data_IF_124746470859
#
_entry.id   IF_124746470859
#
_cell.length_a   1.000
_cell.length_b   1.000
_cell.length_c   1.000
_cell.angle_alpha   90.00
_cell.angle_beta   90.00
_cell.angle_gamma   90.00
#
_symmetry.space_group_name_H-M   'P 1'
#
loop_
_entity.id
_entity.type
_entity.pdbx_description
1 polymer ?
#
# COMPACT_ATOMS: atom_id res chain seq x y z
N UNK A 1 -34.70 -44.66 15.53
CA UNK A 1 -33.60 -44.30 14.54
C UNK A 1 -33.53 -43.38 14.92
N UNK A 2 -32.41 -42.56 15.73
CA UNK A 2 -32.09 -41.55 16.66
C UNK A 2 -31.10 -40.55 15.03
N UNK A 3 -31.79 -39.16 14.44
CA UNK A 3 -31.09 -38.84 14.06
C UNK A 3 -29.93 -37.82 14.61
N UNK A 4 -28.44 -38.29 13.81
CA UNK A 4 -27.16 -37.59 14.34
C UNK A 4 -27.57 -36.33 13.67
N UNK A 5 -28.13 -34.99 14.65
CA UNK A 5 -27.63 -33.73 14.49
C UNK A 5 -26.83 -33.99 14.14
N UNK A 6 -25.87 -33.79 13.01
CA UNK A 6 -24.12 -33.10 12.96
C UNK A 6 -24.15 -32.00 13.33
N UNK A 7 -24.21 -31.77 14.78
CA UNK A 7 -23.25 -30.09 15.07
C UNK A 7 -22.20 -29.94 14.46
N UNK A 8 -22.42 -29.00 13.01
CA UNK A 8 -21.65 -28.22 12.62
C UNK A 8 -20.62 -27.53 13.56
N UNK A 9 -19.78 -28.03 14.20
CA UNK A 9 -18.36 -27.08 14.58
C UNK A 9 -18.08 -25.81 14.13
N UNK A 10 -18.68 -24.80 14.58
CA UNK A 10 -18.66 -23.52 14.14
C UNK A 10 -16.87 -23.44 14.65
N UNK A 11 -15.93 -23.77 13.65
CA UNK A 11 -14.63 -22.98 14.41
C UNK A 11 -14.65 -22.26 14.80
N UNK A 12 -13.95 -21.70 15.66
CA UNK A 12 -13.81 -20.57 16.57
C UNK A 12 -12.49 -19.96 16.36
N UNK A 13 -11.73 -20.72 15.38
CA UNK A 13 -9.91 -20.88 16.20
C UNK A 13 -9.71 -19.88 14.58
N UNK A 14 -9.08 -19.14 15.16
CA UNK A 14 -8.26 -18.54 13.53
C UNK A 14 -7.74 -19.45 12.50
N UNK A 15 -8.56 -19.27 11.18
CA UNK A 15 -8.39 -19.84 9.91
C UNK A 15 -7.22 -19.27 8.91
N UNK A 16 -7.58 -18.03 8.70
CA UNK A 16 -6.90 -17.42 8.10
C UNK A 16 -6.25 -16.41 8.96
N UNK A 17 -5.11 -15.95 8.05
CA UNK A 17 -3.76 -14.45 8.73
C UNK A 17 -3.56 -13.79 7.62
N UNK A 18 -3.24 -12.78 7.49
CA UNK A 18 -3.11 -11.92 6.76
C UNK A 18 -1.71 -10.80 7.87
N UNK A 19 -0.53 -10.62 7.12
CA UNK A 19 0.66 -10.16 7.44
C UNK A 19 1.22 -8.94 6.45
N UNK A 20 0.65 -8.01 7.11
CA UNK A 20 1.39 -6.37 6.40
C UNK A 20 3.08 -6.09 7.14
N UNK A 21 4.10 -6.47 6.01
CA UNK A 21 5.07 -4.89 6.17
C UNK A 21 5.00 -4.11 5.34
N UNK A 22 5.02 -2.73 6.32
CA UNK A 22 5.20 -1.89 5.68
C UNK A 22 6.90 -1.20 5.94
N UNK A 23 7.21 0.01 4.75
CA UNK A 23 8.34 0.07 4.63
C UNK A 23 9.31 0.90 5.80
N UNK A 24 10.37 0.99 6.18
CA UNK A 24 10.37 1.67 7.28
C UNK A 24 10.82 3.11 6.85
N UNK A 25 10.50 3.80 8.12
CA UNK A 25 10.46 5.30 8.25
C UNK A 25 11.67 6.26 7.08
N UNK A 26 12.87 5.50 7.15
CA UNK A 26 14.16 6.01 5.82
C UNK A 26 13.93 5.46 4.77
N UNK A 27 13.53 4.41 4.92
CA UNK A 27 13.08 4.07 3.16
C UNK A 27 11.82 4.67 2.86
N UNK A 28 10.89 5.50 3.52
CA UNK A 28 9.98 5.99 3.31
C UNK A 28 10.49 7.71 2.26
N UNK A 29 11.25 7.71 3.70
CA UNK A 29 11.99 9.13 3.28
C UNK A 29 12.56 9.43 2.27
N UNK A 30 13.67 8.13 2.09
CA UNK A 30 14.64 8.27 1.05
C UNK A 30 13.71 8.10 -0.11
N UNK A 31 12.89 7.18 -0.89
CA UNK A 31 12.14 7.35 -1.72
C UNK A 31 11.26 8.91 -2.06
N UNK A 32 10.92 9.31 -0.86
CA UNK A 32 10.22 10.68 -1.22
C UNK A 32 11.12 11.97 -1.87
N UNK A 33 12.71 11.76 -1.20
CA UNK A 33 13.36 12.76 -1.82
C UNK A 33 14.24 12.44 -3.01
N UNK A 34 13.88 11.14 -3.59
CA UNK A 34 14.57 10.42 -4.80
C UNK A 34 13.21 10.96 -5.98
N UNK A 35 12.48 10.89 -5.47
CA UNK A 35 10.86 11.51 -6.11
C UNK A 35 10.69 12.97 -6.47
N UNK A 36 11.24 13.80 -5.20
CA UNK A 36 11.39 15.11 -5.30
C UNK A 36 12.68 15.78 -6.04
N UNK A 37 13.70 15.16 -6.23
CA UNK A 37 14.93 15.24 -6.93
C UNK A 37 14.41 14.98 -8.65
N UNK A 38 14.00 14.39 -8.87
CA UNK A 38 13.57 13.77 -10.13
C UNK A 38 12.67 14.58 -10.79
N UNK A 39 11.79 15.32 -9.84
CA UNK A 39 10.63 16.15 -10.26
C UNK A 39 11.32 17.09 -10.27
N UNK A 40 12.51 17.97 -9.66
CA UNK A 40 13.08 18.91 -9.57
C UNK A 40 13.94 18.92 -11.11
N UNK A 41 14.36 17.78 -11.05
CA UNK A 41 15.22 17.83 -12.21
C UNK A 41 14.40 18.02 -13.72
N UNK A 42 13.29 17.50 -13.61
CA UNK A 42 12.60 18.01 -14.85
C UNK A 42 12.24 19.44 -15.12
N UNK A 43 12.38 20.45 -14.19
CA UNK A 43 12.48 22.03 -14.12
C UNK A 43 13.64 22.36 -13.91
N UNK A 44 15.06 22.25 -14.76
CA UNK A 44 15.67 22.72 -14.43
C UNK A 44 15.70 24.19 -14.59
N UNK A 45 16.09 25.43 -13.95
CA UNK A 45 16.36 26.83 -13.85
C UNK A 45 15.02 27.48 -14.62
N UNK A 46 14.22 27.70 -13.44
CA UNK A 46 12.70 28.97 -13.74
C UNK A 46 14.28 30.32 -13.31
N UNK A 47 14.59 30.51 -14.10
CA UNK A 47 15.21 32.33 -14.10
C UNK A 47 13.85 33.10 -13.35
N UNK A 48 14.67 33.86 -12.55
CA UNK A 48 13.13 34.82 -11.36
C UNK A 48 12.02 34.76 -12.75
N UNK A 49 11.21 34.77 -13.05
CA UNK A 49 10.14 35.19 -13.57
C UNK A 49 9.33 34.79 -14.91
N UNK A 50 9.48 33.43 -15.14
CA UNK A 50 9.09 32.75 -16.37
C UNK A 50 8.06 31.77 -15.57
N UNK A 51 7.43 30.92 -16.33
CA UNK A 51 7.14 29.62 -15.53
C UNK A 51 8.01 28.90 -16.48
N UNK A 52 8.40 28.05 -16.00
CA UNK A 52 9.76 26.79 -16.13
C UNK A 52 8.75 25.85 -16.99
N UNK A 53 8.75 25.92 -18.03
CA UNK A 53 8.04 24.79 -18.57
C UNK A 53 9.17 23.40 -18.24
N UNK A 54 8.80 22.42 -18.01
CA UNK A 54 9.04 20.72 -17.74
C UNK A 54 9.93 20.84 -19.29
N UNK A 55 11.25 20.28 -18.72
CA UNK A 55 12.35 19.98 -20.11
C UNK A 55 11.86 18.69 -20.64
N UNK A 56 11.14 17.30 -19.47
CA UNK A 56 10.45 16.40 -20.20
C UNK A 56 8.91 16.41 -19.42
N UNK A 57 7.71 16.73 -19.92
CA UNK A 57 6.40 17.32 -19.69
C UNK A 57 5.67 15.79 -19.03
N UNK A 58 6.32 14.37 -20.22
CA UNK A 58 5.70 13.46 -19.62
C UNK A 58 6.58 12.47 -18.28
N UNK A 59 7.62 12.92 -18.03
CA UNK A 59 8.25 12.32 -16.73
C UNK A 59 7.66 13.35 -15.85
N UNK A 60 7.52 14.77 -15.73
CA UNK A 60 7.12 15.12 -14.79
C UNK A 60 5.61 14.86 -14.52
N UNK A 61 4.91 14.65 -15.72
CA UNK A 61 3.87 14.72 -15.48
C UNK A 61 3.23 13.22 -14.65
N UNK A 62 3.68 11.88 -15.04
CA UNK A 62 4.21 10.93 -14.10
C UNK A 62 5.01 11.09 -13.17
N UNK A 63 5.71 11.91 -12.30
CA UNK A 63 5.80 11.83 -10.99
C UNK A 63 4.98 12.84 -10.41
N UNK A 64 4.02 13.67 -10.97
CA UNK A 64 3.16 14.50 -10.42
C UNK A 64 2.53 13.62 -9.89
N UNK A 65 1.69 12.53 -10.72
CA UNK A 65 0.72 11.82 -10.99
C UNK A 65 0.77 11.10 -9.15
N UNK A 66 2.32 10.15 -9.55
CA UNK A 66 2.31 9.83 -8.46
C UNK A 66 2.37 10.34 -6.82
N UNK A 67 3.00 11.62 -7.26
CA UNK A 67 3.18 12.27 -5.83
C UNK A 67 1.70 12.57 -5.35
N UNK A 68 0.52 12.91 -6.42
CA UNK A 68 -0.64 13.06 -5.96
C UNK A 68 -1.51 11.61 -5.57
N UNK A 69 -1.03 10.93 -6.00
CA UNK A 69 -1.58 9.52 -5.76
C UNK A 69 -1.78 9.01 -4.53
N UNK A 70 -0.08 9.82 -3.80
CA UNK A 70 0.39 9.56 -2.38
C UNK A 70 -0.36 10.26 -1.29
N UNK A 71 -0.39 11.90 -1.98
CA UNK A 71 -0.45 12.67 -1.41
C UNK A 71 -1.73 13.80 -1.61
N UNK A 72 -2.61 12.88 -2.35
CA UNK A 72 -3.81 13.45 -2.97
C UNK A 72 -4.91 14.70 -2.59
N UNK A 73 -5.20 14.32 -0.90
CA UNK A 73 -5.97 14.88 -0.17
C UNK A 73 -5.34 16.16 0.21
N UNK A 74 -3.79 16.30 0.31
CA UNK A 74 -2.86 17.04 0.76
C UNK A 74 -2.12 18.82 -0.77
N UNK A 75 -2.69 17.65 -1.95
CA UNK A 75 -2.06 18.20 -3.20
C UNK A 75 -3.31 18.12 -3.88
N UNK A 76 -3.88 19.37 -4.25
CA UNK A 76 -5.14 19.66 -5.07
C UNK A 76 -5.00 21.17 -6.28
N UNK A 77 -3.88 21.70 -6.09
CA UNK A 77 -3.86 22.91 -6.50
C UNK A 77 -2.69 23.29 -7.18
N UNK A 78 -2.73 24.23 -8.01
CA UNK A 78 -1.56 25.14 -8.71
C UNK A 78 -0.59 25.58 -7.85
N UNK A 79 -1.12 26.09 -6.37
CA UNK A 79 0.20 26.45 -5.17
C UNK A 79 1.00 25.40 -5.15
N UNK A 80 0.58 23.85 -5.23
CA UNK A 80 0.96 22.79 -4.35
C UNK A 80 2.52 23.02 -5.54
N UNK A 81 2.37 22.99 -7.05
CA UNK A 81 3.68 22.63 -7.44
C UNK A 81 4.62 24.07 -7.52
N UNK A 82 4.13 25.18 -6.82
CA UNK A 82 5.20 25.93 -6.35
C UNK A 82 5.78 25.73 -5.13
N UNK A 83 5.05 24.92 -4.26
CA UNK A 83 5.49 24.32 -2.91
C UNK A 83 6.98 23.23 -3.39
N UNK A 84 6.49 22.35 -4.37
CA UNK A 84 7.62 21.58 -4.89
C UNK A 84 8.72 21.75 -5.58
N UNK A 85 8.32 23.11 -5.90
CA UNK A 85 9.47 23.10 -6.92
C UNK A 85 10.81 24.65 -6.14
N UNK A 86 10.23 25.38 -5.85
CA UNK A 86 10.57 26.74 -5.13
C UNK A 86 10.62 26.60 -3.09
N UNK A 87 10.11 25.65 -2.65
CA UNK A 87 10.85 25.55 -1.18
C UNK A 87 11.91 24.74 -1.36
N UNK A 88 12.50 24.51 0.04
CA UNK A 88 14.01 24.07 0.27
C UNK A 88 13.11 22.27 0.25
N UNK A 89 14.13 21.46 -0.33
CA UNK A 89 14.03 20.29 -0.26
C UNK A 89 13.61 19.51 0.64
N UNK A 90 14.28 20.16 1.81
CA UNK A 90 13.92 19.33 3.62
C UNK A 90 12.44 19.80 4.01
N UNK A 91 12.23 21.02 3.72
CA UNK A 91 10.91 21.27 4.05
C UNK A 91 9.19 20.82 3.64
N UNK A 92 9.79 20.79 2.06
CA UNK A 92 9.25 19.49 1.44
C UNK A 92 8.88 18.54 2.21
N UNK A 93 10.04 17.93 1.90
CA UNK A 93 10.13 16.36 2.75
C UNK A 93 9.64 16.27 3.88
N UNK A 94 9.78 17.02 5.19
CA UNK A 94 9.79 17.46 6.36
C UNK A 94 7.51 17.52 6.37
N UNK A 95 7.17 17.96 5.40
CA UNK A 95 5.27 18.57 5.12
C UNK A 95 4.98 16.92 4.78
N UNK A 96 5.88 15.63 4.04
CA UNK A 96 5.26 14.75 3.42
C UNK A 96 5.55 13.84 4.53
N UNK A 97 6.71 13.51 5.56
CA UNK A 97 6.56 12.83 6.32
C UNK A 97 6.05 13.43 7.22
N UNK A 98 5.49 14.22 7.94
CA UNK A 98 4.24 14.63 8.43
C UNK A 98 2.81 13.91 8.08
N UNK A 99 2.45 14.09 7.25
CA UNK A 99 1.85 13.44 6.44
C UNK A 99 1.82 11.73 6.29
N UNK A 100 2.77 11.59 6.20
CA UNK A 100 3.00 9.96 6.41
C UNK A 100 2.44 9.09 7.56
N UNK A 101 3.06 10.48 8.96
CA UNK A 101 3.35 9.87 10.30
C UNK A 101 1.94 10.25 10.69
N UNK A 102 1.25 11.30 10.31
CA UNK A 102 -0.64 11.58 10.61
C UNK A 102 -1.10 10.34 10.22
N UNK A 103 -1.09 9.88 8.97
CA UNK A 103 -1.57 8.44 8.25
C UNK A 103 -1.29 7.34 8.96
N UNK A 104 -0.77 6.57 10.01
CA UNK A 104 -0.49 5.97 10.65
C UNK A 104 0.20 4.84 9.48
N UNK A 105 1.18 5.33 8.82
CA UNK A 105 1.83 4.57 7.94
C UNK A 105 2.89 3.65 9.20
N UNK A 106 2.02 2.47 9.65
CA UNK A 106 2.29 1.64 10.84
C UNK A 106 3.73 1.00 10.53
N UNK A 107 4.88 1.40 11.49
CA UNK A 107 6.30 1.32 10.85
C UNK A 107 6.24 -0.40 11.77
N UNK A 108 6.43 -1.28 10.82
CA UNK A 108 6.64 -2.84 11.32
C UNK A 108 5.78 -3.78 10.85
N UNK A 109 5.66 -4.84 11.33
CA UNK A 109 4.89 -6.41 10.81
C UNK A 109 3.74 -6.34 11.47
N UNK A 110 2.62 -6.50 10.60
CA UNK A 110 1.69 -5.98 11.10
C UNK A 110 1.33 -7.34 11.14
N UNK A 111 0.08 -8.20 12.03
CA UNK A 111 -0.51 -9.12 11.66
C UNK A 111 -2.15 -9.40 12.37
N UNK A 112 -3.25 -9.34 10.92
CA UNK A 112 -4.23 -9.83 11.35
C UNK A 112 -4.84 -11.67 11.46
N UNK A 113 -5.57 -12.03 12.31
CA UNK A 113 -6.09 -13.48 12.41
C UNK A 113 -7.33 -13.45 12.40
N UNK A 114 -8.09 -14.29 11.29
CA UNK A 114 -9.51 -14.22 11.55
C UNK A 114 -10.26 -15.29 11.18
N UNK A 115 -10.87 -15.93 11.54
CA UNK A 115 -11.89 -16.97 11.60
C UNK A 115 -12.94 -16.96 9.88
N UNK A 116 -13.31 -16.16 9.67
CA UNK A 116 -13.61 -16.06 8.20
C UNK A 116 -12.86 -15.47 7.13
N UNK A 117 -13.17 -16.24 5.97
CA UNK A 117 -12.96 -15.35 4.80
C UNK A 117 -13.21 -13.67 4.87
N UNK A 118 -14.36 -13.86 4.72
CA UNK A 118 -14.92 -12.42 4.29
C UNK A 118 -14.43 -11.54 5.67
N UNK A 119 -13.90 -12.11 6.60
CA UNK A 119 -13.73 -10.98 8.26
C UNK A 119 -12.03 -10.49 7.20
N UNK A 120 -11.52 -11.68 6.71
CA UNK A 120 -9.80 -11.25 6.02
C UNK A 120 -10.06 -10.64 4.69
N UNK A 121 -11.28 -10.64 4.02
CA UNK A 121 -11.35 -9.72 2.80
C UNK A 121 -11.58 -8.09 3.75
N UNK A 122 -12.42 -7.55 4.39
CA UNK A 122 -12.91 -6.87 4.69
C UNK A 122 -11.41 -5.92 5.29
N UNK A 123 -10.87 -7.24 6.25
CA UNK A 123 -9.43 -6.13 6.26
C UNK A 123 -8.67 -5.47 5.17
N UNK A 124 -8.79 -6.69 4.41
CA UNK A 124 -7.83 -6.59 3.11
C UNK A 124 -8.04 -4.77 2.74
N UNK A 125 -9.41 -5.35 2.28
CA UNK A 125 -9.76 -3.81 1.91
C UNK A 125 -9.61 -2.39 2.51
N UNK A 126 -9.76 -2.42 3.35
CA UNK A 126 -9.30 -1.51 4.41
C UNK A 126 -7.48 -1.07 4.38
N UNK A 127 -6.68 -2.62 3.81
CA UNK A 127 -5.78 -2.17 3.91
C UNK A 127 -5.46 -1.58 1.98
N UNK A 128 -5.85 -1.89 1.44
CA UNK A 128 -6.04 -1.27 -0.17
C UNK A 128 -5.80 -0.15 -0.18
N UNK A 129 -6.16 0.95 0.64
CA UNK A 129 -5.84 2.78 0.99
C UNK A 129 -4.79 2.90 1.83
N UNK A 130 -3.88 1.60 2.27
CA UNK A 130 -3.00 2.05 2.73
C UNK A 130 -1.80 2.41 1.73
N UNK A 131 -1.01 3.58 2.01
CA UNK A 131 0.20 4.07 1.12
C UNK A 131 1.25 3.09 2.14
N UNK A 132 2.27 3.10 0.92
CA UNK A 132 4.12 1.91 1.92
C UNK A 132 3.89 0.95 1.81
N UNK A 133 3.11 0.12 1.29
CA UNK A 133 3.53 -1.26 2.01
C UNK A 133 4.06 -2.08 0.96
N UNK A 134 5.36 -2.74 1.85
CA UNK A 134 6.47 -3.64 1.17
C UNK A 134 6.20 -5.16 0.76
N UNK A 135 5.07 -5.65 1.69
CA UNK A 135 5.01 -7.10 1.28
C UNK A 135 3.91 -7.44 2.10
N UNK A 136 3.02 -8.09 1.48
CA UNK A 136 1.54 -8.41 2.09
C UNK A 136 1.56 -10.77 2.41
N UNK A 137 2.07 -10.85 3.04
CA UNK A 137 1.93 -12.74 3.65
C UNK A 137 0.15 -12.80 3.55
N UNK A 138 -0.30 -13.93 2.97
CA UNK A 138 -1.77 -14.17 3.03
C UNK A 138 -1.36 -15.81 3.44
N UNK A 139 -1.97 -15.94 4.96
CA UNK A 139 -1.64 -17.63 5.55
C UNK A 139 -3.15 -18.48 5.45
N UNK A 140 -3.34 -19.14 5.67
CA UNK A 140 -4.53 -20.31 5.69
C UNK A 140 -4.19 -21.72 6.74
N UNK A 141 -4.57 -22.03 7.76
CA UNK A 141 -4.68 -23.11 8.03
C UNK A 141 -5.93 -23.57 7.87
N UNK A 142 -5.24 -25.18 7.44
CA UNK A 142 -6.69 -26.22 7.14
C UNK A 142 -6.95 -26.56 8.75
N UNK A 143 -8.09 -27.50 8.68
CA UNK A 143 -8.72 -28.23 9.18
C UNK A 143 -7.97 -29.61 10.22
N UNK A 144 -6.41 -30.03 9.17
CA UNK A 144 -6.16 -30.68 9.55
C UNK A 144 -4.50 -29.92 10.12
N UNK A 145 -4.61 -28.73 10.55
CA UNK A 145 -3.51 -28.35 11.06
C UNK A 145 -2.36 -27.42 10.02
N UNK A 146 -2.20 -27.79 8.90
CA UNK A 146 -1.23 -27.55 7.73
C UNK A 146 -1.47 -26.19 7.29
N UNK A 147 -0.49 -25.08 7.08
CA UNK A 147 -0.26 -23.62 7.27
C UNK A 147 -0.33 -23.92 5.64
N UNK A 148 -0.50 -22.75 4.78
CA UNK A 148 -0.63 -22.47 3.51
C UNK A 148 -0.17 -20.87 3.34
N UNK A 149 1.03 -20.49 2.82
CA UNK A 149 1.08 -19.33 2.48
C UNK A 149 1.28 -18.71 1.14
N UNK A 150 0.66 -17.78 1.07
CA UNK A 150 0.60 -16.67 -0.33
C UNK A 150 1.39 -15.23 -0.41
N UNK A 151 2.57 -15.54 -0.70
CA UNK A 151 3.35 -13.93 -1.25
C UNK A 151 2.19 -12.95 -2.17
N UNK A 152 2.00 -12.09 -1.63
CA UNK A 152 1.77 -11.02 -2.54
C UNK A 152 2.70 -10.18 -2.83
N UNK A 153 3.47 -9.93 -4.21
CA UNK A 153 4.35 -9.02 -4.58
C UNK A 153 3.84 -7.88 -4.03
N UNK A 154 4.21 -6.78 -3.06
CA UNK A 154 3.66 -5.53 -3.35
C UNK A 154 4.84 -5.33 -4.42
N UNK A 155 4.36 -4.72 -5.27
CA UNK A 155 4.97 -4.02 -6.82
C UNK A 155 5.76 -3.29 -6.46
N UNK A 156 7.16 -3.16 -6.94
CA UNK A 156 8.44 -2.60 -7.05
C UNK A 156 8.01 -0.75 -6.65
N UNK A 157 8.92 -0.43 -6.14
CA UNK A 157 8.70 0.72 -5.67
C UNK A 157 9.03 1.99 -6.31
N UNK A 158 7.62 2.20 -7.06
CA UNK A 158 7.96 3.17 -8.26
C UNK A 158 6.43 3.78 -8.60
N UNK A 159 5.49 3.67 -7.87
CA UNK A 159 3.68 4.16 -7.75
C UNK A 159 3.19 3.31 -6.99
N UNK A 160 2.12 3.91 -6.80
CA UNK A 160 0.85 3.89 -6.02
C UNK A 160 0.48 2.33 -6.41
N UNK A 161 -0.05 1.49 -5.68
CA UNK A 161 -0.32 0.07 -5.91
C UNK A 161 -1.93 0.30 -5.42
N UNK A 162 -2.50 0.17 -6.37
CA UNK A 162 -3.66 -0.59 -6.85
C UNK A 162 -4.15 -2.15 -6.58
N UNK A 163 -4.63 -2.45 -5.32
CA UNK A 163 -4.63 -4.00 -5.27
C UNK A 163 -5.73 -3.96 -6.07
N UNK A 164 -5.55 -5.51 -6.60
CA UNK A 164 -7.19 -5.39 -7.47
C UNK A 164 -7.82 -6.94 -6.13
N UNK A 165 -8.49 -6.43 -5.43
CA UNK A 165 -9.16 -7.17 -5.05
C UNK A 165 -9.82 -8.75 -5.23
N UNK A 166 -10.13 -8.76 -6.84
CA UNK A 166 -9.94 -9.68 -7.85
C UNK A 166 -9.07 -10.71 -7.51
N UNK A 167 -7.94 -10.28 -7.74
CA UNK A 167 -6.65 -11.30 -7.79
C UNK A 167 -6.33 -11.58 -7.03
N UNK A 168 -6.46 -10.77 -5.44
CA UNK A 168 -6.52 -11.20 -4.00
C UNK A 168 -7.41 -12.60 -3.55
N UNK A 169 -8.57 -12.11 -4.01
CA UNK A 169 -9.32 -13.34 -3.84
C UNK A 169 -9.59 -14.77 -4.95
N UNK A 170 -8.68 -14.23 -5.91
CA UNK A 170 -8.42 -15.71 -6.42
C UNK A 170 -7.35 -16.64 -5.63
N UNK A 171 -6.22 -16.22 -5.25
CA UNK A 171 -5.10 -16.55 -4.71
C UNK A 171 -5.58 -17.24 -3.65
N UNK A 172 -6.79 -16.35 -2.20
CA UNK A 172 -7.03 -17.40 -1.38
C UNK A 172 -8.38 -18.43 -1.68
N UNK A 173 -8.79 -18.44 -2.99
CA UNK A 173 -9.87 -19.63 -3.03
C UNK A 173 -9.15 -20.68 -3.89
N UNK A 174 -7.95 -20.47 -4.05
CA UNK A 174 -7.02 -21.47 -4.58
C UNK A 174 -6.54 -21.86 -3.66
N UNK A 175 -6.50 -21.43 -2.44
CA UNK A 175 -5.36 -22.16 -0.94
C UNK A 175 -6.26 -22.81 -0.34
N UNK A 176 -7.86 -21.87 -0.57
CA UNK A 176 -9.20 -22.72 0.40
C UNK A 176 -9.48 -24.03 -0.33
N UNK A 177 -9.46 -24.07 -2.18
CA UNK A 177 -9.83 -25.55 -2.34
C UNK A 177 -8.41 -26.53 -2.35
N UNK A 178 -7.25 -25.76 -2.04
CA UNK A 178 -6.30 -27.00 -1.49
C UNK A 178 -6.44 -27.84 -0.51
N UNK A 179 -7.62 -27.37 0.50
CA UNK A 179 -8.09 -27.83 1.32
C UNK A 179 -8.93 -29.20 1.17
N UNK A 180 -9.90 -28.98 0.05
CA UNK A 180 -10.96 -30.07 -0.46
C UNK A 180 -10.57 -31.18 -1.29
N UNK A 181 -9.28 -31.32 -1.88
CA UNK A 181 -8.24 -32.26 -2.61
C UNK A 181 -7.84 -33.39 -1.43
#
# INVERSE_FOLDING_TARGET
MTSKSEKLRMSTEPRYAIEVESFAEDEVEQYLAELLRAYRTCYPDANEGAPSQPRNPDQAQSIRHTLRTLFGRHLKSADDDRFLLQEEEEDVLDAFMTVVRDNRILSGLQRGAFVSLFECFQHLEDLTDSSFVKRILLSVTTSQGSLFTAHLPARKFSGVIQWRLDEINGIFCEIAHLEIA
#
